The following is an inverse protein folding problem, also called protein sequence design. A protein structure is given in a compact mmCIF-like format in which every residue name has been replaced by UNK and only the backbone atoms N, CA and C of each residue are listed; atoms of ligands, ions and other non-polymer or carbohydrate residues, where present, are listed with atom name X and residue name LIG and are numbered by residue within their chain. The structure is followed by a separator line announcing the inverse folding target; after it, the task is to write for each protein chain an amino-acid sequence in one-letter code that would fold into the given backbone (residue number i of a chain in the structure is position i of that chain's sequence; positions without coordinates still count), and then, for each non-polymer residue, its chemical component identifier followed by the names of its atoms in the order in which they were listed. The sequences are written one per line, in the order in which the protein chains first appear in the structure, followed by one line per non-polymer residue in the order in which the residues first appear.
data_IF_716599918452
#
_entry.id   IF_716599918452
#
_cell.length_a   1.000
_cell.length_b   1.000
_cell.length_c   1.000
_cell.angle_alpha   90.00
_cell.angle_beta   90.00
_cell.angle_gamma   90.00
#
_symmetry.space_group_name_H-M   'P 1'
#
loop_
_entity.id
_entity.type
_entity.pdbx_description
1 polymer ?
#
# COMPACT_ATOMS: atom_id res chain seq x y z
N UNK A 1 16.23 -19.86 36.66
CA UNK A 1 16.49 -19.54 37.86
C UNK A 1 15.94 -18.56 37.34
N UNK A 2 15.03 -18.40 38.66
CA UNK A 2 13.32 -17.89 38.92
C UNK A 2 13.78 -16.62 39.59
N UNK A 3 13.08 -15.33 39.08
CA UNK A 3 13.22 -14.52 39.92
C UNK A 3 11.64 -13.81 40.18
N UNK A 4 11.52 -13.78 41.69
CA UNK A 4 9.98 -13.57 42.18
C UNK A 4 10.52 -11.84 42.45
N UNK A 5 9.21 -11.31 41.93
CA UNK A 5 9.44 -9.62 43.04
C UNK A 5 7.93 -9.91 43.67
N UNK A 6 8.58 -9.49 44.94
CA UNK A 6 7.11 -9.64 46.03
C UNK A 6 7.02 -8.36 45.92
N UNK A 7 5.13 -8.22 46.43
CA UNK A 7 4.37 -6.68 46.31
C UNK A 7 4.32 -6.88 48.07
N UNK A 8 4.62 -6.08 48.54
CA UNK A 8 4.50 -6.14 49.94
C UNK A 8 3.38 -4.48 49.80
N UNK A 9 2.03 -4.41 50.28
CA UNK A 9 1.50 -4.13 51.61
C UNK A 9 1.32 -2.94 51.95
N UNK A 10 -0.27 -2.28 51.78
CA UNK A 10 -0.91 -1.29 52.30
C UNK A 10 -0.62 -0.37 53.64
N UNK A 11 -1.29 0.53 53.67
CA UNK A 11 -2.34 0.72 54.57
C UNK A 11 -3.43 1.48 54.36
N UNK A 12 -5.21 1.31 54.06
CA UNK A 12 -5.87 1.30 55.14
C UNK A 12 -6.82 2.69 55.75
N UNK A 13 -7.63 2.76 55.51
CA UNK A 13 -8.81 3.97 55.80
C UNK A 13 -10.03 3.33 55.65
N UNK A 14 -10.52 3.18 56.84
CA UNK A 14 -12.05 2.45 56.94
C UNK A 14 -12.99 3.76 57.37
N UNK A 15 -14.52 3.69 57.85
CA UNK A 15 -15.98 3.88 56.60
C UNK A 15 -16.57 4.64 57.15
N UNK A 16 -17.41 5.51 56.50
CA UNK A 16 -18.72 6.33 56.99
C UNK A 16 -19.37 6.58 56.10
N UNK A 17 -20.46 6.04 56.32
CA UNK A 17 -22.17 6.63 55.99
C UNK A 17 -22.90 6.65 54.18
N UNK A 18 -23.61 5.83 54.16
CA UNK A 18 -25.17 6.23 54.01
C UNK A 18 -25.24 7.19 52.59
N UNK A 19 -25.74 6.78 51.37
CA UNK A 19 -27.48 6.75 51.08
C UNK A 19 -27.05 6.68 49.37
N UNK A 20 -29.21 5.68 50.17
CA UNK A 20 -29.58 4.98 49.16
C UNK A 20 -29.91 5.40 47.99
N UNK A 21 -29.96 4.43 47.14
CA UNK A 21 -31.33 4.24 45.85
C UNK A 21 -30.57 5.11 44.29
N UNK A 22 -30.60 4.27 43.57
CA UNK A 22 -31.19 3.87 42.28
C UNK A 22 -30.90 2.85 41.59
N UNK A 23 -31.48 1.55 41.62
CA UNK A 23 -31.70 0.17 41.05
C UNK A 23 -31.75 0.62 39.32
N UNK A 24 -30.85 0.17 38.62
CA UNK A 24 -30.36 0.12 37.40
C UNK A 24 -29.85 -0.57 36.71
N UNK A 25 -30.22 -1.87 36.17
CA UNK A 25 -30.11 -3.12 35.97
C UNK A 25 -29.36 -3.39 34.61
N UNK A 26 -27.72 -3.43 35.26
CA UNK A 26 -26.79 -3.66 34.45
C UNK A 26 -26.39 -5.10 34.23
N UNK A 27 -26.44 -6.13 32.63
CA UNK A 27 -26.25 -7.25 32.51
C UNK A 27 -24.80 -7.68 32.79
N UNK A 28 -24.41 -8.52 33.50
CA UNK A 28 -23.20 -9.27 33.18
C UNK A 28 -23.42 -9.45 32.51
N UNK A 29 -22.47 -9.24 31.14
CA UNK A 29 -21.51 -9.99 30.45
C UNK A 29 -20.43 -10.98 30.72
N UNK A 30 -20.75 -12.01 30.86
CA UNK A 30 -19.56 -12.81 31.03
C UNK A 30 -19.23 -13.19 29.64
N UNK A 31 -17.55 -12.52 30.37
CA UNK A 31 -16.91 -12.96 29.16
C UNK A 31 -15.98 -14.22 29.38
N UNK A 32 -16.24 -15.22 28.89
CA UNK A 32 -15.12 -16.24 29.31
C UNK A 32 -14.30 -16.28 28.80
N UNK A 33 -12.99 -16.61 29.38
CA UNK A 33 -11.55 -16.49 28.73
C UNK A 33 -11.44 -17.61 27.68
N UNK A 34 -11.50 -16.39 26.44
CA UNK A 34 -10.58 -17.43 24.94
C UNK A 34 -9.46 -17.81 24.98
N UNK A 35 -9.17 -19.24 25.69
CA UNK A 35 -7.94 -19.65 25.47
C UNK A 35 -7.37 -19.85 24.27
N UNK A 36 -6.47 -18.95 23.89
CA UNK A 36 -5.21 -18.46 22.79
C UNK A 36 -4.31 -20.09 22.61
N UNK A 37 -4.82 -20.32 21.54
CA UNK A 37 -3.87 -21.48 21.28
C UNK A 37 -2.30 -21.12 20.99
N UNK A 38 -1.33 -20.96 21.52
CA UNK A 38 -0.21 -20.63 21.71
C UNK A 38 0.94 -21.17 20.40
N UNK A 39 0.03 -21.74 19.13
CA UNK A 39 0.99 -22.69 18.25
C UNK A 39 0.11 -22.60 17.66
N UNK A 40 0.01 -20.89 16.79
CA UNK A 40 -0.25 -20.10 15.78
C UNK A 40 0.84 -19.40 15.41
N UNK A 41 1.84 -19.22 14.48
CA UNK A 41 2.96 -18.23 14.07
C UNK A 41 2.26 -17.45 14.06
N UNK A 42 2.89 -16.44 14.83
CA UNK A 42 2.75 -15.10 14.87
C UNK A 42 2.49 -14.13 13.43
N UNK A 43 1.39 -13.92 13.30
CA UNK A 43 0.83 -13.57 11.57
C UNK A 43 1.47 -12.11 12.27
N UNK A 44 2.64 -11.71 11.98
CA UNK A 44 2.71 -10.12 11.48
C UNK A 44 2.05 -9.33 10.82
N UNK A 45 0.68 -8.89 10.86
CA UNK A 45 -0.20 -7.99 9.81
C UNK A 45 0.75 -7.14 9.72
N UNK A 46 1.12 -6.58 8.64
CA UNK A 46 1.73 -5.26 8.63
C UNK A 46 0.18 -4.15 8.45
N UNK A 47 0.30 -3.54 9.46
CA UNK A 47 -0.84 -2.67 9.32
C UNK A 47 -0.75 -1.75 8.49
N UNK A 48 -0.56 -2.07 7.12
CA UNK A 48 -0.08 -1.18 5.37
C UNK A 48 -1.56 -1.03 4.89
N UNK A 49 -2.11 0.06 5.32
CA UNK A 49 -3.53 0.49 4.87
C UNK A 49 -3.43 0.49 3.38
N UNK A 50 -3.56 -0.20 2.51
CA UNK A 50 -3.80 0.12 1.27
C UNK A 50 -4.68 1.00 0.92
N UNK A 51 -4.57 1.91 -0.38
CA UNK A 51 -5.38 2.42 -0.22
C UNK A 51 -6.67 1.50 -0.93
N UNK A 52 -7.98 2.27 -0.32
CA UNK A 52 -9.14 0.94 -0.74
C UNK A 52 -9.67 1.50 -2.70
N UNK A 53 -8.84 2.97 -3.15
CA UNK A 53 -9.31 3.72 -4.18
C UNK A 53 -8.15 3.76 -5.19
N UNK A 54 -7.60 2.81 -5.10
CA UNK A 54 -5.69 1.77 -6.33
C UNK A 54 -6.37 0.55 -6.22
N UNK A 55 -7.01 0.58 -7.25
CA UNK A 55 -7.42 -0.59 -7.98
C UNK A 55 -7.25 -0.68 -9.52
N UNK A 56 -7.07 -1.20 -10.26
CA UNK A 56 -6.81 -1.96 -11.80
C UNK A 56 -8.03 -1.09 -12.49
N UNK A 57 -9.00 -1.17 -11.76
CA UNK A 57 -10.20 0.10 -12.71
C UNK A 57 -10.24 1.66 -12.13
N UNK A 58 -9.22 1.83 -11.53
CA UNK A 58 -8.80 3.36 -11.26
C UNK A 58 -7.81 3.12 -11.69
N UNK A 59 -6.53 2.65 -12.23
CA UNK A 59 -5.64 2.84 -13.34
C UNK A 59 -5.65 3.29 -14.41
N UNK A 60 -5.21 4.06 -14.77
CA UNK A 60 -5.27 4.56 -16.17
C UNK A 60 -4.26 4.18 -16.78
N UNK A 61 -3.83 3.02 -17.83
CA UNK A 61 -3.01 2.83 -18.65
C UNK A 61 -2.04 3.57 -18.89
N UNK A 62 -2.51 4.32 -19.86
CA UNK A 62 -2.02 5.62 -21.01
C UNK A 62 -0.95 4.47 -21.87
N UNK A 63 0.53 4.85 -22.21
CA UNK A 63 1.79 4.10 -23.00
C UNK A 63 2.11 2.74 -22.36
N UNK A 64 1.27 2.27 -21.60
CA UNK A 64 1.75 1.10 -21.15
C UNK A 64 0.80 0.14 -20.69
N UNK A 65 0.03 -0.69 -21.94
CA UNK A 65 -0.87 -1.80 -22.16
C UNK A 65 -0.11 -2.89 -21.57
N UNK A 66 1.36 -2.95 -22.50
CA UNK A 66 1.99 -4.33 -22.35
C UNK A 66 2.00 -4.69 -21.27
N UNK A 67 2.78 -3.61 -20.15
CA UNK A 67 3.24 -3.53 -18.73
C UNK A 67 1.56 -4.02 -17.75
N UNK A 68 0.83 -3.82 -17.71
CA UNK A 68 -0.25 -3.85 -17.25
C UNK A 68 -1.31 -5.27 -17.18
N UNK A 69 -0.95 -5.52 -18.75
CA UNK A 69 -1.22 -7.27 -19.18
C UNK A 69 -0.81 -7.93 -19.00
N UNK A 70 1.47 -7.39 -18.77
CA UNK A 70 1.67 -9.11 -18.05
C UNK A 70 1.52 -8.79 -16.21
N UNK A 71 1.64 -7.65 -15.78
CA UNK A 71 0.67 -7.89 -14.24
C UNK A 71 -0.17 -8.76 -14.15
N UNK A 72 -1.81 -8.34 -14.83
CA UNK A 72 -2.83 -9.19 -14.42
C UNK A 72 -2.34 -10.61 -15.03
N UNK A 73 -1.71 -10.98 -16.20
CA UNK A 73 -1.42 -12.28 -16.37
C UNK A 73 -0.46 -13.05 -15.31
N UNK A 74 0.29 -12.51 -14.83
CA UNK A 74 0.74 -13.01 -13.61
C UNK A 74 -0.08 -13.29 -12.58
N UNK A 75 -0.98 -12.35 -12.20
CA UNK A 75 -1.80 -12.74 -11.56
C UNK A 75 -2.82 -13.84 -11.74
N UNK A 76 -3.21 -14.11 -12.41
CA UNK A 76 -3.89 -15.37 -13.00
C UNK A 76 -3.49 -16.43 -13.54
N UNK A 77 -2.43 -16.44 -12.96
CA UNK A 77 -1.23 -18.18 -13.10
C UNK A 77 -1.46 -18.88 -11.78
N UNK A 78 -1.53 -19.92 -11.80
CA UNK A 78 -1.29 -20.95 -10.70
C UNK A 78 0.40 -20.88 -10.22
N UNK A 79 0.98 -20.70 -10.50
CA UNK A 79 2.65 -20.82 -10.71
C UNK A 79 3.17 -19.13 -10.52
N UNK A 80 4.44 -19.47 -9.95
CA UNK A 80 5.68 -18.62 -9.32
C UNK A 80 6.03 -17.12 -10.90
N UNK A 81 5.37 -16.30 -10.64
CA UNK A 81 6.10 -15.30 -11.78
C UNK A 81 6.33 -14.17 -11.06
N UNK A 82 7.37 -13.47 -12.04
CA UNK A 82 8.55 -12.35 -11.59
C UNK A 82 8.24 -11.28 -12.62
N UNK A 83 7.98 -10.35 -12.33
CA UNK A 83 8.03 -9.02 -12.67
C UNK A 83 8.71 -8.15 -12.55
N UNK A 84 9.79 -7.21 -12.92
CA UNK A 84 10.10 -5.85 -12.30
C UNK A 84 9.91 -4.75 -13.27
N UNK A 85 9.38 -3.39 -12.34
CA UNK A 85 9.00 -2.70 -13.55
C UNK A 85 9.83 -1.04 -12.94
N UNK A 86 9.95 -0.21 -13.62
CA UNK A 86 10.84 0.68 -12.86
C UNK A 86 9.96 1.90 -13.67
N UNK A 87 10.03 3.26 -12.91
CA UNK A 87 9.95 4.43 -13.59
C UNK A 87 10.44 5.96 -12.52
N UNK A 88 10.53 7.18 -13.41
CA UNK A 88 10.29 8.23 -12.42
C UNK A 88 9.65 8.01 -11.24
N UNK A 89 10.08 8.65 -9.97
CA UNK A 89 8.04 9.18 -8.87
C UNK A 89 7.36 9.46 -9.66
N UNK A 90 5.90 9.31 -9.32
CA UNK A 90 4.17 9.92 -9.75
C UNK A 90 3.83 8.99 -10.70
N UNK A 91 4.83 8.06 -11.36
CA UNK A 91 4.35 7.40 -12.39
C UNK A 91 3.02 6.59 -12.41
N UNK A 92 3.11 6.16 -10.78
CA UNK A 92 1.66 5.22 -10.59
C UNK A 92 2.62 3.39 -9.87
N UNK A 93 3.80 3.48 -9.77
CA UNK A 93 4.26 1.95 -9.25
C UNK A 93 3.56 1.73 -8.29
N UNK A 94 3.19 2.35 -7.32
CA UNK A 94 2.86 2.24 -5.90
C UNK A 94 1.13 1.62 -5.95
N UNK A 95 1.12 2.47 -7.10
CA UNK A 95 -0.62 2.07 -7.11
C UNK A 95 -0.64 0.98 -8.30
N UNK A 96 0.22 0.59 -9.19
CA UNK A 96 -0.27 -0.66 -9.67
C UNK A 96 0.27 -1.75 -8.98
N UNK A 97 1.42 -1.90 -7.94
CA UNK A 97 1.26 -2.76 -6.75
C UNK A 97 0.05 -3.13 -5.91
N UNK A 98 -0.61 -2.02 -5.37
CA UNK A 98 -1.74 -1.72 -4.70
C UNK A 98 -2.69 -2.64 -5.67
N UNK A 99 -3.45 -2.29 -6.72
CA UNK A 99 -3.93 -2.77 -7.49
C UNK A 99 -3.91 -4.29 -7.57
N UNK A 100 -2.94 -4.74 -7.88
CA UNK A 100 -2.58 -6.56 -7.81
C UNK A 100 -2.55 -6.97 -6.52
N UNK A 101 -2.41 -6.65 -5.24
CA UNK A 101 -2.69 -6.78 -3.85
C UNK A 101 -4.51 -6.66 -3.49
N UNK A 102 -4.87 -5.63 -3.97
CA UNK A 102 -6.63 -5.53 -4.01
C UNK A 102 -7.37 -6.77 -4.45
N UNK A 103 -6.75 -7.08 -5.84
CA UNK A 103 -7.01 -7.89 -6.99
C UNK A 103 -7.17 -9.28 -6.29
N UNK A 104 -6.26 -9.85 -5.70
CA UNK A 104 -6.12 -11.00 -5.38
C UNK A 104 -6.35 -11.23 -3.97
N UNK A 105 -6.65 -10.19 -2.47
CA UNK A 105 -7.14 -10.22 -1.45
C UNK A 105 -8.64 -9.85 -1.77
N UNK A 106 -8.82 -9.66 -2.71
CA UNK A 106 -10.82 -9.90 -3.08
C UNK A 106 -11.17 -11.22 -3.16
N UNK A 107 -10.35 -12.20 -4.00
CA UNK A 107 -10.31 -13.29 -4.21
C UNK A 107 -9.71 -14.28 -3.14
N UNK A 108 -9.53 -13.84 -2.17
CA UNK A 108 -9.39 -14.77 -0.69
C UNK A 108 -7.60 -15.28 -0.05
N UNK A 109 -7.16 -14.59 -1.62
CA UNK A 109 -5.21 -14.88 -1.63
C UNK A 109 -4.94 -14.19 -0.62
N UNK A 110 -3.53 -14.48 0.55
CA UNK A 110 -2.87 -13.94 1.01
C UNK A 110 -1.99 -13.11 -0.21
N UNK A 111 -1.51 -11.98 0.73
CA UNK A 111 -0.60 -10.85 0.08
C UNK A 111 0.05 -10.22 0.91
N UNK A 112 1.55 -9.80 0.41
CA UNK A 112 2.48 -8.97 1.20
C UNK A 112 2.59 -7.77 0.07
N UNK A 113 2.32 -6.43 1.02
CA UNK A 113 3.36 -5.48 0.21
C UNK A 113 4.54 -4.75 1.46
N UNK A 114 5.45 -4.24 0.59
CA UNK A 114 6.48 -3.87 1.42
C UNK A 114 7.51 -2.34 1.15
N UNK A 115 6.68 -1.58 1.68
CA UNK A 115 7.31 -0.10 1.23
C UNK A 115 8.86 0.07 1.73
N UNK A 116 9.88 -0.03 1.11
CA UNK A 116 11.17 0.06 0.89
C UNK A 116 11.46 1.66 1.59
N UNK A 117 10.76 2.68 1.04
CA UNK A 117 11.19 3.89 1.44
C UNK A 117 10.62 4.19 2.77
N UNK A 118 10.02 3.40 3.85
CA UNK A 118 9.56 2.99 4.80
C UNK A 118 10.53 2.03 5.62
N UNK A 119 11.58 1.63 5.16
CA UNK A 119 12.09 0.35 5.78
C UNK A 119 12.56 0.48 7.33
N UNK A 120 12.56 1.76 8.02
CA UNK A 120 13.08 2.51 8.91
C UNK A 120 12.08 2.00 10.05
N UNK A 121 10.82 1.66 9.50
CA UNK A 121 10.18 1.40 10.71
C UNK A 121 9.84 -0.34 10.82
N UNK A 122 10.47 -1.14 10.09
CA UNK A 122 10.57 -2.41 10.35
C UNK A 122 11.89 -2.90 9.86
N UNK A 123 12.19 -4.19 10.09
CA UNK A 123 13.88 -4.91 10.32
C UNK A 123 13.40 -6.12 9.04
N UNK A 124 14.79 -6.39 8.12
CA UNK A 124 14.66 -7.36 7.18
C UNK A 124 13.64 -8.67 7.54
N UNK A 125 13.95 -9.18 9.23
CA UNK A 125 13.35 -10.28 9.06
C UNK A 125 11.67 -10.60 8.78
N UNK A 126 11.27 -9.07 8.27
CA UNK A 126 9.64 -8.80 8.30
C UNK A 126 9.25 -9.86 6.65
N UNK A 127 10.31 -9.78 6.22
CA UNK A 127 10.69 -10.61 4.90
C UNK A 127 9.76 -12.39 4.77
N UNK A 128 10.36 -12.42 6.43
CA UNK A 128 10.85 -14.09 6.57
C UNK A 128 8.91 -15.28 6.75
N UNK A 129 9.03 -15.64 5.98
CA UNK A 129 7.79 -16.92 5.38
C UNK A 129 7.08 -15.95 4.75
N UNK A 130 7.41 -15.34 3.77
CA UNK A 130 6.51 -14.33 3.04
C UNK A 130 6.47 -14.90 1.42
N UNK A 131 7.37 -16.03 1.00
CA UNK A 131 7.26 -17.15 0.24
C UNK A 131 5.93 -17.82 0.73
N UNK A 132 5.38 -18.07 1.41
CA UNK A 132 4.34 -18.80 1.60
C UNK A 132 2.83 -18.17 1.28
N UNK A 133 3.22 -16.68 0.76
CA UNK A 133 1.92 -15.85 0.43
C UNK A 133 1.59 -15.98 -1.01
N UNK A 134 0.47 -15.53 -1.61
CA UNK A 134 0.26 -15.47 -2.92
C UNK A 134 0.63 -14.66 -4.01
N UNK A 135 0.74 -13.88 -3.33
CA UNK A 135 1.47 -12.34 -3.87
C UNK A 135 2.55 -11.25 -3.20
N UNK A 136 3.98 -11.59 -3.57
CA UNK A 136 4.88 -10.29 -3.13
C UNK A 136 5.19 -9.56 -3.53
N UNK A 137 4.59 -7.76 -3.04
CA UNK A 137 5.02 -6.48 -3.66
C UNK A 137 6.07 -6.11 -2.84
N UNK A 138 6.94 -5.96 -3.48
CA UNK A 138 8.20 -5.18 -2.93
C UNK A 138 8.14 -3.57 -3.59
N UNK A 139 7.98 -2.18 -2.86
CA UNK A 139 8.25 -1.39 -3.72
C UNK A 139 9.69 -0.47 -3.14
N UNK A 140 9.93 0.27 -4.31
CA UNK A 140 10.99 1.37 -4.26
C UNK A 140 12.43 0.53 -3.82
N UNK A 141 12.66 -0.75 -4.36
CA UNK A 141 14.22 -1.44 -3.98
C UNK A 141 15.35 -0.24 -4.21
N UNK A 142 15.29 0.77 -5.19
CA UNK A 142 16.40 1.79 -4.62
C UNK A 142 16.75 2.26 -3.20
N UNK A 143 16.15 2.01 -2.52
CA UNK A 143 15.84 2.50 -0.88
C UNK A 143 16.71 1.43 -0.49
N UNK A 144 17.07 0.42 -0.66
CA UNK A 144 18.08 -0.34 0.19
C UNK A 144 19.43 -0.51 -0.24
N UNK A 145 19.53 0.04 -1.69
CA UNK A 145 20.93 0.13 -2.18
C UNK A 145 22.12 0.88 -0.87
N UNK A 146 22.90 -0.51 -1.02
CA UNK A 146 23.90 -0.27 -0.16
C UNK A 146 24.06 -0.55 1.40
N UNK A 147 22.42 -1.08 1.65
CA UNK A 147 22.13 -1.67 2.63
C UNK A 147 21.86 -3.08 3.14
N UNK A 148 23.64 -3.87 3.37
CA UNK A 148 23.54 -4.90 3.11
C UNK A 148 22.57 -5.90 3.89
N UNK A 149 22.17 -5.76 5.13
CA UNK A 149 20.77 -6.75 5.08
C UNK A 149 20.08 -6.77 4.73
N UNK A 150 19.50 -5.65 4.59
CA UNK A 150 18.22 -5.61 3.56
C UNK A 150 18.20 -6.25 2.12
N UNK A 151 19.80 -6.14 1.40
CA UNK A 151 19.69 -6.50 0.03
C UNK A 151 20.17 -8.18 0.34
N UNK A 152 20.59 -8.54 1.70
CA UNK A 152 20.66 -9.96 1.84
C UNK A 152 19.31 -10.75 2.02
N UNK A 153 18.59 -10.36 2.95
CA UNK A 153 17.02 -10.47 2.94
C UNK A 153 16.18 -10.20 1.75
N UNK A 154 16.31 -9.65 0.75
CA UNK A 154 15.49 -9.63 -0.40
C UNK A 154 15.99 -10.72 -1.39
N UNK A 155 17.30 -10.83 -1.44
CA UNK A 155 18.23 -12.32 -1.98
C UNK A 155 17.33 -13.23 -1.71
N UNK A 156 17.57 -13.51 -0.33
CA UNK A 156 16.93 -14.81 0.19
C UNK A 156 15.74 -15.35 0.24
N UNK A 157 14.75 -13.92 0.11
CA UNK A 157 13.27 -14.15 -0.11
C UNK A 157 13.15 -14.35 -1.65
N UNK A 158 13.74 -13.72 -2.75
CA UNK A 158 13.88 -14.36 -3.90
C UNK A 158 14.01 -15.30 -4.40
N UNK A 159 15.06 -16.14 -3.68
CA UNK A 159 15.62 -17.43 -3.53
C UNK A 159 14.30 -18.55 -3.05
N UNK A 160 13.72 -18.15 -2.33
CA UNK A 160 13.00 -18.57 -1.45
C UNK A 160 11.48 -19.24 -2.41
N UNK A 161 11.01 -17.72 -2.93
CA UNK A 161 9.71 -17.89 -3.80
C UNK A 161 10.35 -18.63 -5.23
N UNK A 162 10.90 -18.41 -5.55
CA UNK A 162 11.98 -19.43 -6.37
C UNK A 162 11.37 -20.83 -6.35
N UNK A 163 12.49 -21.34 -5.20
CA UNK A 163 12.20 -22.59 -4.59
C UNK A 163 10.92 -23.19 -4.73
N UNK A 164 9.81 -22.37 -4.15
CA UNK A 164 8.55 -22.64 -3.42
C UNK A 164 7.62 -22.86 -5.14
N UNK A 165 8.13 -22.00 -5.93
CA UNK A 165 7.73 -22.27 -7.18
C UNK A 165 5.82 -21.10 -7.42
N UNK A 166 5.12 -21.21 -6.36
CA UNK A 166 4.14 -20.47 -5.73
C UNK A 166 3.51 -19.15 -5.60
N UNK A 167 4.36 -18.38 -5.18
CA UNK A 167 4.47 -17.24 -5.00
C UNK A 167 4.92 -16.03 -6.34
N UNK A 168 3.81 -15.23 -6.49
CA UNK A 168 4.05 -14.30 -7.26
C UNK A 168 4.73 -13.16 -6.78
N UNK A 169 5.87 -12.44 -7.88
CA UNK A 169 7.00 -11.41 -7.24
C UNK A 169 6.65 -10.27 -8.25
N UNK A 170 6.41 -9.47 -7.48
CA UNK A 170 6.46 -8.11 -8.42
C UNK A 170 7.23 -6.94 -7.52
N UNK A 171 8.52 -6.34 -8.21
CA UNK A 171 9.15 -5.53 -7.54
C UNK A 171 9.20 -4.20 -8.86
N UNK A 172 9.39 -2.85 -7.71
CA UNK A 172 9.64 -2.04 -8.11
C UNK A 172 10.82 -1.34 -8.21
N UNK A 173 11.30 -0.17 -8.93
CA UNK A 173 12.56 0.79 -8.58
C UNK A 173 12.09 1.77 -9.45
N UNK A 174 13.19 2.83 -8.71
CA UNK A 174 13.14 4.30 -9.81
C UNK A 174 14.06 3.87 -11.09
N UNK A 175 14.77 2.99 -11.32
CA UNK A 175 15.64 2.67 -12.76
C UNK A 175 15.71 0.72 -13.07
N UNK A 176 16.49 0.95 -13.78
CA UNK A 176 16.71 -0.53 -14.54
C UNK A 176 17.38 -0.86 -12.95
N UNK A 177 17.56 -2.86 -13.05
CA UNK A 177 18.01 -3.41 -12.23
C UNK A 177 19.73 -3.11 -12.04
N UNK A 178 20.02 -2.90 -13.19
CA UNK A 178 21.63 -2.95 -13.13
C UNK A 178 22.31 -1.54 -13.12
N UNK A 179 21.32 -0.40 -12.70
CA UNK A 179 21.48 0.59 -12.63
C UNK A 179 21.50 0.86 -10.85
N UNK A 180 21.05 -0.10 -10.38
CA UNK A 180 20.56 0.40 -9.02
C UNK A 180 21.69 0.25 -7.63
N UNK A 181 22.62 0.28 -8.19
CA UNK A 181 24.00 0.48 -7.39
C UNK A 181 23.98 -0.28 -5.94
N UNK A 182 23.63 -1.96 -5.96
CA UNK A 182 23.23 -2.69 -5.24
C UNK A 182 24.63 -3.27 -4.77
N UNK A 183 25.49 -3.24 -3.66
CA UNK A 183 26.11 -3.93 -3.39
C UNK A 183 26.73 -5.56 -3.82
N UNK A 184 25.75 -6.38 -3.63
CA UNK A 184 25.25 -7.88 -3.82
C UNK A 184 25.13 -7.89 -5.32
N UNK A 185 26.07 -8.09 -5.52
CA UNK A 185 26.09 -8.49 -7.30
C UNK A 185 25.18 -9.56 -8.20
N UNK A 186 24.40 -10.65 -6.85
CA UNK A 186 23.80 -11.73 -7.06
C UNK A 186 22.34 -11.23 -6.89
N UNK A 187 22.20 -10.06 -6.03
CA UNK A 187 20.63 -9.57 -6.01
C UNK A 187 20.40 -8.86 -7.67
N UNK A 188 21.42 -8.03 -7.98
CA UNK A 188 21.60 -7.40 -9.32
C UNK A 188 20.81 -8.39 -10.55
N UNK A 189 21.89 -8.89 -10.21
CA UNK A 189 21.85 -10.42 -11.16
C UNK A 189 20.44 -10.92 -10.91
N UNK A 190 19.89 -11.32 -9.80
CA UNK A 190 18.73 -11.82 -10.04
C UNK A 190 17.32 -10.61 -10.23
N UNK A 191 17.67 -9.81 -10.30
CA UNK A 191 16.17 -8.68 -10.46
C UNK A 191 16.22 -8.49 -11.94
N UNK A 192 17.68 -8.72 -12.42
CA UNK A 192 17.26 -8.59 -14.44
C UNK A 192 17.36 -10.02 -14.82
N UNK A 193 16.49 -10.68 -13.86
CA UNK A 193 16.09 -12.35 -14.49
C UNK A 193 14.57 -12.14 -14.57
N UNK A 194 13.89 -12.21 -15.88
CA UNK A 194 12.98 -12.40 -16.39
C UNK A 194 11.92 -11.17 -16.62
N UNK A 195 10.44 -10.48 -16.56
CA UNK A 195 10.12 -9.39 -17.15
C UNK A 195 10.73 -7.69 -16.91
N UNK A 196 11.00 -7.32 -17.17
CA UNK A 196 11.52 -6.00 -17.08
C UNK A 196 10.84 -5.02 -17.44
N UNK A 197 10.13 -3.67 -17.61
CA UNK A 197 9.45 -3.39 -17.95
C UNK A 197 9.93 -1.77 -17.46
N UNK A 198 9.59 -1.24 -18.40
CA UNK A 198 9.68 0.51 -18.45
C UNK A 198 8.55 1.55 -18.47
N UNK A 199 7.85 1.33 -16.84
CA UNK A 199 6.70 2.19 -16.31
C UNK A 199 6.53 3.73 -17.24
N UNK A 200 5.71 4.37 -18.36
CA UNK A 200 6.01 5.16 -19.15
C UNK A 200 4.97 6.44 -18.11
N UNK A 201 5.32 7.37 -17.97
CA UNK A 201 4.74 8.64 -17.17
C UNK A 201 3.51 9.39 -18.06
N UNK A 202 2.63 9.65 -17.74
CA UNK A 202 1.51 9.87 -18.43
C UNK A 202 1.57 10.88 -18.86
N UNK A 203 1.04 11.20 -19.97
CA UNK A 203 1.03 12.87 -21.05
C UNK A 203 0.07 13.36 -20.54
N UNK A 204 -0.10 14.82 -20.74
CA UNK A 204 -1.19 15.53 -19.99
C UNK A 204 -2.66 15.23 -20.09
N UNK A 205 -2.88 15.14 -22.17
CA UNK A 205 -4.01 14.14 -22.32
C UNK A 205 -4.30 13.18 -21.09
N UNK A 206 -3.32 12.09 -21.03
CA UNK A 206 -3.47 10.91 -20.18
C UNK A 206 -4.15 11.43 -18.78
N UNK A 207 -3.22 12.28 -18.60
CA UNK A 207 -3.67 12.85 -16.86
C UNK A 207 -5.15 13.18 -16.49
N UNK A 208 -5.63 14.12 -18.29
CA UNK A 208 -6.80 14.44 -17.92
C UNK A 208 -8.35 12.81 -17.51
N UNK A 209 -7.81 12.22 -18.54
CA UNK A 209 -8.32 11.29 -18.66
C UNK A 209 -8.28 10.73 -17.43
N UNK A 210 -7.15 10.27 -16.69
CA UNK A 210 -7.20 9.56 -15.37
C UNK A 210 -7.72 10.61 -14.41
N UNK A 211 -8.12 11.37 -14.27
CA UNK A 211 -8.75 12.84 -13.27
C UNK A 211 -10.22 12.22 -13.58
N UNK A 212 -10.22 12.40 -14.74
CA UNK A 212 -11.76 12.35 -14.81
C UNK A 212 -12.23 11.00 -14.87
N UNK A 213 -11.66 9.86 -14.86
CA UNK A 213 -11.97 8.59 -14.79
C UNK A 213 -11.87 8.48 -13.16
N UNK A 214 -10.86 9.49 -12.29
CA UNK A 214 -11.09 9.34 -11.15
C UNK A 214 -12.15 9.55 -10.26
N UNK A 215 -12.76 10.68 -10.76
CA UNK A 215 -13.96 11.92 -10.33
C UNK A 215 -15.74 10.93 -10.40
N UNK A 216 -15.07 10.00 -11.79
CA UNK A 216 -16.56 9.07 -11.66
C UNK A 216 -16.79 7.95 -11.16
N UNK A 217 -15.50 7.70 -10.58
CA UNK A 217 -15.63 6.17 -9.46
C UNK A 217 -16.23 6.84 -8.23
N UNK A 218 -16.10 8.17 -7.84
CA UNK A 218 -16.65 8.87 -6.63
C UNK A 218 -17.82 9.78 -6.80
N UNK A 219 -18.34 9.51 -8.38
CA UNK A 219 -19.98 9.60 -8.20
C UNK A 219 -19.96 11.37 -8.78
N UNK A 220 -19.16 11.93 -9.01
CA UNK A 220 -18.87 13.04 -9.61
C UNK A 220 -18.62 13.33 -11.20
N UNK A 221 -19.03 14.61 -11.53
CA UNK A 221 -18.12 14.79 -13.08
C UNK A 221 -17.18 15.50 -13.00
N UNK A 222 -16.27 15.61 -13.00
CA UNK A 222 -14.89 16.68 -13.38
C UNK A 222 -15.29 17.30 -14.86
N UNK A 223 -15.66 18.65 -15.41
CA UNK A 223 -15.33 19.18 -16.62
C UNK A 223 -13.58 19.14 -17.30
N UNK A 224 -14.05 19.14 -18.47
CA UNK A 224 -12.96 19.12 -19.28
C UNK A 224 -12.11 20.29 -18.95
N UNK A 225 -12.59 21.61 -18.78
CA UNK A 225 -12.32 22.78 -18.58
C UNK A 225 -11.48 23.04 -17.33
N UNK A 226 -12.21 22.14 -16.53
CA UNK A 226 -11.69 22.53 -14.88
C UNK A 226 -10.72 21.55 -14.96
N UNK A 227 -10.48 20.54 -15.34
CA UNK A 227 -9.09 19.34 -15.97
C UNK A 227 -8.25 20.16 -16.45
N UNK A 228 -8.30 21.01 -17.36
CA UNK A 228 -7.11 21.59 -18.24
C UNK A 228 -6.62 23.12 -17.51
N UNK A 229 -7.91 23.13 -16.24
CA UNK A 229 -7.18 24.82 -15.66
C UNK A 229 -6.35 24.12 -14.61
N UNK A 230 -6.59 22.83 -13.97
CA UNK A 230 -6.03 22.04 -12.69
C UNK A 230 -4.38 22.19 -13.35
N UNK A 231 -3.98 20.73 -14.50
CA UNK A 231 -2.77 20.98 -14.80
C UNK A 231 -2.58 21.98 -16.02
N UNK A 232 -2.97 23.41 -15.09
CA UNK A 232 -1.95 24.56 -15.91
C UNK A 232 -1.43 25.35 -14.58
N UNK A 233 -2.17 24.90 -13.89
CA UNK A 233 -2.05 25.70 -12.24
C UNK A 233 -1.39 25.52 -10.89
N UNK A 234 -1.07 23.75 -11.22
CA UNK A 234 -0.48 23.09 -10.17
C UNK A 234 0.56 21.96 -10.85
N UNK A 235 0.96 21.48 -9.77
CA UNK A 235 2.16 20.74 -9.96
C UNK A 235 1.57 19.44 -11.30
N UNK A 236 1.97 18.80 -11.75
CA UNK A 236 1.71 18.10 -12.93
C UNK A 236 2.32 16.21 -12.06
N UNK A 237 2.23 16.36 -11.01
CA UNK A 237 2.32 15.01 -9.67
C UNK A 237 0.79 14.58 -9.97
N UNK A 238 0.95 13.23 -10.55
CA UNK A 238 -0.44 12.49 -10.41
C UNK A 238 -1.05 12.74 -8.84
N UNK A 239 -0.18 12.46 -8.02
CA UNK A 239 -0.40 12.40 -6.29
C UNK A 239 -1.01 13.81 -6.40
N UNK A 240 -0.28 15.17 -5.98
CA UNK A 240 -1.01 16.53 -6.16
C UNK A 240 -2.32 16.81 -6.82
N UNK A 241 -2.32 15.84 -8.10
CA UNK A 241 -3.27 16.04 -8.49
C UNK A 241 -4.73 15.70 -7.74
N UNK A 242 -4.64 13.96 -7.48
CA UNK A 242 -5.40 13.63 -7.09
C UNK A 242 -5.77 14.14 -5.63
N UNK A 243 -4.86 14.68 -4.63
CA UNK A 243 -5.03 15.14 -3.33
C UNK A 243 -6.12 16.08 -3.34
N UNK A 244 -5.62 16.99 -4.36
CA UNK A 244 -6.30 18.39 -4.78
C UNK A 244 -7.99 17.93 -5.39
N UNK A 245 -8.01 17.19 -6.31
CA UNK A 245 -9.25 16.01 -6.88
C UNK A 245 -10.55 16.24 -5.13
N UNK A 246 -9.79 15.53 -4.28
CA UNK A 246 -10.04 15.00 -2.94
C UNK A 246 -10.77 16.39 -2.64
N UNK A 247 -9.71 17.41 -2.09
CA UNK A 247 -9.89 18.79 -1.41
C UNK A 247 -11.03 19.10 -2.22
N UNK A 248 -11.40 18.91 -3.71
CA UNK A 248 -12.58 19.84 -4.14
C UNK A 248 -14.18 18.57 -4.63
N UNK A 249 -13.54 17.54 -4.03
CA UNK A 249 -14.77 16.60 -4.02
C UNK A 249 -15.77 17.05 -2.39
N UNK A 250 -14.35 16.82 -1.68
CA UNK A 250 -15.35 17.40 -0.35
C UNK A 250 -15.94 18.81 0.29
N UNK A 251 -14.98 19.78 -0.66
CA UNK A 251 -15.62 20.89 -0.86
C UNK A 251 -17.29 21.31 -1.83
N UNK A 252 -17.46 20.78 -2.75
CA UNK A 252 -18.63 20.08 -3.25
C UNK A 252 -19.43 19.65 -2.47
N UNK A 253 -19.61 19.09 -1.89
CA UNK A 253 -20.44 18.02 -1.55
C UNK A 253 -20.85 19.35 -0.59
N UNK A 254 -19.81 19.94 0.45
CA UNK A 254 -20.33 20.58 1.71
C UNK A 254 -20.78 21.98 1.07
N UNK A 255 -20.15 22.21 0.25
CA UNK A 255 -21.48 23.88 -0.40
C UNK A 255 -22.38 23.38 -1.63
N UNK A 256 -22.79 21.92 -1.81
CA UNK A 256 -23.83 21.51 -2.57
C UNK A 256 -23.97 22.34 -4.17
N UNK A 257 -22.53 22.36 -4.28
CA UNK A 257 -22.34 23.41 -6.02
C UNK A 257 -21.50 22.29 -6.84
N UNK A 258 -21.61 22.37 -7.56
CA UNK A 258 -20.82 21.90 -9.40
C UNK A 258 -19.17 22.34 -8.97
N UNK A 259 -18.48 21.66 -9.33
CA UNK A 259 -16.89 21.92 -9.85
C UNK A 259 -17.10 22.97 -10.82
N UNK A 260 -16.91 24.42 -11.22
CA UNK A 260 -16.92 25.00 -11.77
C UNK A 260 -14.84 25.70 -11.86
N UNK A 261 -14.85 26.48 -12.66
CA UNK A 261 -13.28 27.06 -12.84
C UNK A 261 -13.20 28.54 -11.17
N UNK A 262 -14.56 29.27 -11.40
CA UNK A 262 -14.48 29.64 -10.62
C UNK A 262 -14.77 29.89 -8.80
N UNK A 263 -15.25 27.92 -8.99
CA UNK A 263 -15.72 27.88 -7.06
C UNK A 263 -14.45 26.91 -7.24
N UNK A 264 -13.37 26.18 -7.72
CA UNK A 264 -11.94 25.88 -8.02
C UNK A 264 -10.85 26.95 -7.55
N UNK A 265 -11.27 27.88 -7.89
CA UNK A 265 -10.15 29.31 -7.96
C UNK A 265 -10.68 29.49 -6.20
N UNK A 266 -11.71 29.69 -5.68
CA UNK A 266 -12.33 29.98 -4.43
C UNK A 266 -11.46 29.40 -3.37
N UNK A 267 -11.92 27.81 -3.87
CA UNK A 267 -11.15 26.69 -2.70
C UNK A 267 -10.09 26.86 -2.61
N UNK A 268 -9.37 26.70 -3.54
CA UNK A 268 -8.01 26.29 -3.85
C UNK A 268 -6.93 27.84 -3.60
N UNK A 269 -7.84 28.90 -3.57
CA UNK A 269 -7.00 30.36 -3.24
C UNK A 269 -5.95 30.80 -4.12
N UNK A 270 -6.27 30.88 -5.57
CA UNK A 270 -5.54 30.70 -7.02
C UNK A 270 -5.82 32.02 -7.84
#
# INVERSE_FOLDING_TARGET
MSLRINLESEPGIAPGSNCASFCGKLAAFSVSPVEVSLNAPAQLSLPLYLPDDETFASFWPGDNPSLLAAVQNVLRQDHSGYIYFWSREGAGRSHLLHAACAELSARGDAVGYVPLDKRTWFVPEVLDGMEQLSLVCIDNIECIAGDDPWEMAIFNLYNRILESGRTRLLITGDRPPRQLNLHLADLASRLDWGQIYRLQPLSDEDKLLALQLRARQRGFELPEDVCRFLLKRLDREMRTLFETLDQLDRASITAQRKLTIPFVKEILKL
#
